data_IF_470590612409
#
_entry.id   IF_470590612409
#
_cell.length_a   1.000
_cell.length_b   1.000
_cell.length_c   1.000
_cell.angle_alpha   90.00
_cell.angle_beta   90.00
_cell.angle_gamma   90.00
#
_symmetry.space_group_name_H-M   'P 1'
#
loop_
_entity.id
_entity.type
_entity.pdbx_description
1 polymer ?
#
# COMPACT_ATOMS: atom_id res chain seq x y z
N UNK A 1 -4.02 -5.50 2.37
CA UNK A 1 -3.82 -5.14 1.01
C UNK A 1 -4.10 -6.46 -0.15
N UNK A 2 -3.97 -7.48 0.34
CA UNK A 2 -3.65 -8.99 0.02
C UNK A 2 -4.91 -9.30 -1.12
N UNK A 3 -6.08 -8.75 -0.41
CA UNK A 3 -7.61 -9.02 -1.47
C UNK A 3 -8.02 -8.23 -1.86
N UNK A 4 -6.90 -6.74 -2.51
CA UNK A 4 -7.96 -5.83 -2.97
C UNK A 4 -7.68 -6.44 -4.85
N UNK A 5 -8.35 -5.96 -5.28
CA UNK A 5 -8.88 -6.78 -6.89
C UNK A 5 -8.00 -5.81 -7.49
N UNK A 6 -7.79 -4.63 -7.21
CA UNK A 6 -6.44 -3.29 -8.08
C UNK A 6 -5.15 -3.77 -7.58
N UNK A 7 -4.58 -4.51 -6.92
CA UNK A 7 -3.55 -4.85 -6.99
C UNK A 7 -2.55 -5.57 -7.10
N UNK A 8 -2.79 -6.44 -8.17
CA UNK A 8 -2.10 -6.25 -9.64
C UNK A 8 -2.61 -5.53 -10.89
N UNK A 9 -2.96 -4.85 -10.67
CA UNK A 9 -2.82 -3.43 -11.50
C UNK A 9 -1.76 -2.47 -11.01
N UNK A 10 -2.34 -2.00 -9.61
CA UNK A 10 -0.98 -1.23 -9.22
C UNK A 10 0.25 -1.48 -9.04
N UNK A 11 0.43 -2.80 -8.89
CA UNK A 11 2.01 -3.65 -8.59
C UNK A 11 2.20 -5.01 -9.79
N UNK A 12 3.98 -5.04 -9.60
CA UNK A 12 3.88 -5.81 -10.34
C UNK A 12 5.12 -6.68 -9.56
N UNK A 13 4.81 -8.22 -9.20
CA UNK A 13 5.71 -8.94 -8.39
C UNK A 13 6.77 -9.65 -9.89
N UNK A 14 7.50 -9.69 -8.88
CA UNK A 14 9.00 -9.86 -9.39
C UNK A 14 9.48 -11.83 -9.13
N UNK A 15 8.81 -11.70 -7.62
CA UNK A 15 9.03 -13.39 -7.21
C UNK A 15 7.45 -13.67 -6.68
N UNK A 16 7.83 -15.13 -6.73
CA UNK A 16 6.24 -16.06 -5.53
C UNK A 16 6.55 -15.23 -4.00
N UNK A 17 7.28 -15.54 -3.77
CA UNK A 17 7.90 -15.57 -1.97
C UNK A 17 9.06 -14.06 -1.61
N UNK A 18 8.63 -13.14 -0.82
CA UNK A 18 8.75 -12.35 -0.30
C UNK A 18 10.24 -12.93 0.55
N UNK A 19 11.04 -12.53 0.56
CA UNK A 19 12.26 -13.08 1.74
C UNK A 19 11.80 -12.66 2.66
N UNK A 20 12.00 -14.04 4.34
CA UNK A 20 11.48 -13.78 5.50
C UNK A 20 9.78 -13.61 5.59
N UNK A 21 9.17 -14.34 4.42
CA UNK A 21 7.69 -15.12 4.53
C UNK A 21 7.77 -15.77 4.52
N UNK A 22 6.20 -16.57 4.10
CA UNK A 22 5.72 -17.90 3.83
C UNK A 22 4.91 -17.51 2.34
N UNK A 23 4.80 -18.88 1.60
CA UNK A 23 4.43 -18.88 0.19
C UNK A 23 3.05 -20.02 0.05
N UNK A 24 1.95 -20.01 -0.04
CA UNK A 24 0.86 -20.96 -0.33
C UNK A 24 1.21 -21.50 -1.73
N UNK A 25 1.32 -23.06 -1.59
CA UNK A 25 1.66 -23.83 -3.28
C UNK A 25 0.65 -24.57 -2.89
N UNK A 26 -0.15 -25.36 -4.16
CA UNK A 26 -0.06 -26.56 -4.60
C UNK A 26 1.03 -27.34 -4.72
N UNK A 27 0.50 -28.83 -4.33
CA UNK A 27 2.16 -30.07 -4.38
C UNK A 27 1.77 -31.08 -3.77
N UNK A 28 2.40 -31.74 -4.95
CA UNK A 28 2.29 -33.31 -5.09
C UNK A 28 0.72 -34.29 -5.21
N UNK A 29 0.17 -33.14 -6.31
CA UNK A 29 -1.36 -33.75 -7.10
C UNK A 29 -2.40 -33.35 -5.44
N UNK A 30 -1.92 -32.18 -4.34
CA UNK A 30 -2.36 -31.79 -3.34
C UNK A 30 -1.97 -30.40 -2.87
N UNK A 31 -2.99 -30.01 -1.95
CA UNK A 31 -3.05 -29.18 -1.41
C UNK A 31 -4.13 -28.05 -0.95
N UNK A 32 -4.10 -27.08 -0.54
CA UNK A 32 -2.88 -25.64 -0.66
C UNK A 32 -2.21 -26.03 0.75
N UNK A 33 -0.79 -25.96 0.51
CA UNK A 33 0.22 -26.08 1.32
C UNK A 33 0.88 -24.94 1.65
N UNK A 34 1.45 -24.34 3.12
CA UNK A 34 2.35 -23.19 2.97
C UNK A 34 4.24 -23.22 3.30
N UNK A 35 4.30 -23.02 2.35
CA UNK A 35 5.82 -23.65 2.70
C UNK A 35 6.42 -22.32 2.97
N UNK A 36 7.92 -22.19 4.09
CA UNK A 36 7.75 -23.39 4.48
C UNK A 36 7.17 -24.35 5.57
N UNK A 37 6.30 -23.82 6.25
CA UNK A 37 5.43 -24.44 7.71
C UNK A 37 4.70 -25.51 7.79
N UNK A 38 4.84 -25.92 6.69
CA UNK A 38 3.85 -27.28 5.88
C UNK A 38 5.37 -28.18 5.83
N UNK A 39 6.49 -27.84 5.81
CA UNK A 39 7.34 -28.70 6.21
C UNK A 39 8.04 -29.06 7.40
N UNK A 40 7.70 -28.53 8.20
CA UNK A 40 8.15 -28.14 9.64
C UNK A 40 9.50 -26.78 10.27
N UNK A 41 9.82 -26.08 8.73
CA UNK A 41 10.61 -25.03 8.56
C UNK A 41 9.44 -23.71 8.74
N UNK A 42 10.43 -22.28 8.80
CA UNK A 42 10.05 -20.87 9.35
C UNK A 42 10.57 -20.27 8.03
N UNK A 43 10.06 -18.55 8.65
CA UNK A 43 9.75 -17.76 7.80
C UNK A 43 11.58 -17.44 7.25
N UNK A 44 12.40 -17.90 8.03
CA UNK A 44 13.46 -17.99 8.54
C UNK A 44 14.18 -18.66 6.83
N UNK A 45 13.96 -19.58 6.26
CA UNK A 45 13.99 -20.48 5.46
C UNK A 45 13.74 -20.07 4.00
N UNK A 46 13.53 -18.84 3.69
CA UNK A 46 13.16 -17.94 3.25
C UNK A 46 13.86 -16.52 2.89
N UNK A 47 14.41 -16.49 3.96
CA UNK A 47 14.68 -14.96 4.69
C UNK A 47 16.46 -14.54 3.36
N UNK A 48 16.74 -13.87 2.94
CA UNK A 48 17.66 -13.24 1.95
C UNK A 48 18.13 -11.92 2.93
N UNK A 49 19.61 -12.11 2.93
CA UNK A 49 20.10 -10.73 3.31
C UNK A 49 20.60 -10.03 2.17
N UNK A 50 20.93 -11.13 1.32
CA UNK A 50 21.49 -10.19 -0.05
C UNK A 50 20.61 -9.27 -0.82
N UNK A 51 19.75 -9.62 -0.78
CA UNK A 51 18.66 -8.98 -1.64
C UNK A 51 17.36 -8.32 -0.47
N UNK A 52 17.51 -8.39 0.37
CA UNK A 52 16.36 -8.22 1.69
C UNK A 52 16.97 -8.01 3.01
N UNK A 53 17.97 -7.37 3.70
CA UNK A 53 18.61 -7.33 4.29
C UNK A 53 17.52 -7.40 5.84
N UNK A 54 16.47 -6.37 5.91
CA UNK A 54 15.72 -6.47 7.11
C UNK A 54 15.05 -7.51 7.31
N UNK A 55 14.81 -8.56 5.75
CA UNK A 55 14.34 -10.15 6.12
C UNK A 55 15.21 -11.00 7.46
N UNK A 56 16.39 -10.68 8.04
CA UNK A 56 17.35 -11.13 8.90
C UNK A 56 17.21 -10.42 9.90
N UNK A 57 16.83 -9.15 10.20
CA UNK A 57 16.56 -8.66 11.20
C UNK A 57 15.31 -8.40 12.07
N UNK A 58 15.73 -8.25 13.28
CA UNK A 58 14.81 -7.81 14.63
C UNK A 58 14.20 -6.95 13.54
N UNK A 59 12.45 -6.71 14.30
CA UNK A 59 11.59 -5.82 14.17
C UNK A 59 12.53 -3.88 14.99
N UNK A 60 11.96 -3.10 14.33
CA UNK A 60 12.03 -1.69 15.52
C UNK A 60 11.43 -2.13 16.51
N UNK A 61 11.92 -1.45 17.66
CA UNK A 61 11.19 -1.44 19.04
C UNK A 61 9.64 -1.03 18.44
N UNK A 62 9.91 0.22 18.16
CA UNK A 62 8.50 1.64 18.41
C UNK A 62 7.35 0.77 17.05
N UNK A 63 7.73 -0.60 16.35
CA UNK A 63 6.66 -1.15 15.80
C UNK A 63 6.35 -2.35 16.59
N UNK A 64 6.89 -3.10 17.95
CA UNK A 64 6.44 -4.21 18.87
C UNK A 64 5.02 -3.92 18.49
N UNK A 65 3.82 -5.12 18.60
CA UNK A 65 2.53 -4.75 18.69
C UNK A 65 2.06 -4.12 18.00
N UNK A 66 2.47 -4.09 16.56
CA UNK A 66 1.42 -2.98 15.86
C UNK A 66 1.34 -3.97 14.97
N UNK A 67 0.57 -3.88 13.76
CA UNK A 67 0.16 -4.89 12.89
C UNK A 67 1.48 -4.42 11.45
N UNK A 68 2.23 -3.11 11.82
CA UNK A 68 3.47 -3.04 10.68
C UNK A 68 4.37 -4.49 11.30
N UNK A 69 4.44 -4.50 12.82
CA UNK A 69 5.85 -5.14 12.88
C UNK A 69 5.29 -7.29 12.89
N UNK A 70 6.62 -7.70 13.38
CA UNK A 70 6.41 -9.13 12.97
C UNK A 70 5.23 -9.95 13.63
N UNK A 71 4.32 -10.74 12.88
CA UNK A 71 3.05 -11.42 13.19
C UNK A 71 2.73 -12.17 14.34
N UNK A 72 1.95 -12.92 14.75
CA UNK A 72 2.13 -13.68 15.92
C UNK A 72 2.28 -15.21 15.40
N UNK A 73 2.88 -15.43 14.05
CA UNK A 73 3.55 -16.60 13.72
C UNK A 73 5.17 -16.28 13.38
N UNK A 74 5.72 -15.03 13.78
CA UNK A 74 7.00 -14.85 13.45
C UNK A 74 7.41 -14.67 12.00
N UNK A 75 6.50 -14.46 11.08
CA UNK A 75 6.46 -13.72 10.06
C UNK A 75 7.37 -12.21 10.15
N UNK A 76 7.96 -12.06 9.18
CA UNK A 76 8.62 -10.15 8.95
C UNK A 76 7.61 -9.57 9.00
N UNK A 77 6.75 -8.25 9.19
CA UNK A 77 5.90 -7.37 9.74
C UNK A 77 5.83 -6.74 7.99
N UNK A 78 4.82 -5.85 7.58
CA UNK A 78 4.78 -5.23 6.82
C UNK A 78 5.99 -3.63 6.83
N UNK A 79 6.44 -3.41 7.85
CA UNK A 79 8.17 -3.23 8.29
C UNK A 79 9.54 -3.37 6.91
N UNK A 80 8.91 -4.78 6.01
CA UNK A 80 10.14 -5.20 5.39
C UNK A 80 9.91 -5.86 4.61
N UNK A 81 8.54 -6.80 5.08
CA UNK A 81 8.31 -7.81 3.58
C UNK A 81 6.43 -7.67 3.75
N UNK A 82 6.21 -7.98 2.44
CA UNK A 82 4.79 -8.07 2.18
C UNK A 82 3.93 -9.37 1.72
N UNK A 83 3.40 -9.80 1.48
CA UNK A 83 2.53 -11.16 1.80
C UNK A 83 2.75 -11.14 -0.30
N UNK A 84 2.54 -12.28 -1.02
CA UNK A 84 2.32 -12.59 -2.13
C UNK A 84 3.79 -12.15 -3.17
N UNK A 85 4.72 -12.38 -2.47
CA UNK A 85 5.87 -11.92 -3.47
C UNK A 85 5.92 -10.33 -3.43
N UNK A 86 4.96 -9.34 -3.27
CA UNK A 86 4.80 -8.10 -3.05
C UNK A 86 6.09 -7.45 -1.82
N UNK A 87 7.41 -6.94 -2.39
CA UNK A 87 8.27 -6.22 -1.16
C UNK A 87 8.60 -4.74 -2.07
N UNK A 88 8.87 -4.35 -1.10
CA UNK A 88 9.74 -2.55 -0.89
C UNK A 88 10.51 -2.55 -0.16
N UNK A 89 11.07 -1.09 0.22
CA UNK A 89 11.47 -0.57 1.50
C UNK A 89 10.46 0.13 2.19
N UNK A 90 10.72 -0.05 3.38
CA UNK A 90 9.33 0.67 4.33
C UNK A 90 9.84 2.57 4.31
N UNK A 91 9.14 3.58 4.78
CA UNK A 91 9.68 4.51 4.71
C UNK A 91 10.67 5.04 6.05
N UNK A 92 12.40 6.08 5.56
CA UNK A 92 13.07 6.19 6.92
C UNK A 92 13.89 4.94 6.89
N UNK A 93 13.73 4.10 6.11
CA UNK A 93 15.04 2.97 6.15
C UNK A 93 16.08 3.81 5.33
N UNK A 94 17.25 3.82 6.01
CA UNK A 94 18.46 4.81 5.86
C UNK A 94 19.52 3.31 5.17
N UNK A 95 19.19 1.85 5.29
CA UNK A 95 19.84 1.00 5.20
C UNK A 95 20.23 1.57 3.39
N UNK A 96 21.38 0.78 3.27
CA UNK A 96 22.07 1.17 1.87
C UNK A 96 21.67 0.26 0.48
N UNK A 97 21.32 0.52 -0.46
CA UNK A 97 20.43 -0.14 -1.32
C UNK A 97 21.49 -1.41 -1.30
N UNK A 98 20.78 -2.60 -1.82
CA UNK A 98 21.62 -4.31 -2.13
C UNK A 98 20.87 -4.46 -3.69
N UNK A 99 21.83 -5.18 -4.45
CA UNK A 99 21.49 -5.52 -5.61
C UNK A 99 19.70 -5.90 -5.93
N UNK A 100 18.58 -5.31 -5.68
CA UNK A 100 17.41 -5.54 -5.64
C UNK A 100 16.29 -5.27 -6.76
N UNK A 101 17.20 -4.36 -7.61
CA UNK A 101 16.17 -4.10 -8.56
C UNK A 101 15.37 -5.08 -9.40
N UNK A 102 15.74 -6.09 -9.82
CA UNK A 102 15.36 -7.37 -10.47
C UNK A 102 14.56 -8.28 -9.08
N UNK A 103 14.09 -8.14 -7.94
CA UNK A 103 13.36 -9.34 -6.91
C UNK A 103 12.37 -8.30 -6.20
N UNK A 104 12.24 -6.43 -5.77
CA UNK A 104 11.49 -5.99 -5.50
C UNK A 104 9.98 -5.75 -6.60
N UNK A 105 9.47 -4.96 -5.99
CA UNK A 105 7.76 -4.62 -6.58
C UNK A 105 8.06 -3.91 -7.33
N UNK A 106 7.62 -3.88 -8.57
CA UNK A 106 7.65 -2.73 -9.67
C UNK A 106 6.01 -2.26 -9.63
N UNK A 107 5.67 -0.74 -10.28
CA UNK A 107 4.98 -0.26 -10.34
C UNK A 107 3.89 -0.89 -11.81
N UNK A 108 3.22 -1.22 -11.32
CA UNK A 108 2.21 -2.41 -12.35
C UNK A 108 1.50 -0.92 -13.90
N UNK A 109 0.65 -1.58 -14.19
CA UNK A 109 -0.37 -0.61 -15.44
C UNK A 109 -0.56 0.59 -15.30
N UNK A 110 -1.37 0.86 -13.85
CA UNK A 110 -1.67 1.79 -12.96
C UNK A 110 -0.71 2.46 -12.03
N UNK A 111 -0.43 3.43 -12.12
CA UNK A 111 -0.74 4.83 -13.19
C UNK A 111 0.33 4.60 -14.50
N UNK A 112 1.19 3.40 -13.66
CA UNK A 112 2.25 3.93 -15.12
C UNK A 112 2.53 3.49 -16.24
N UNK A 113 1.38 3.10 -16.37
CA UNK A 113 2.06 2.23 -17.84
C UNK A 113 3.18 0.87 -17.37
N UNK A 114 3.21 0.52 -16.20
CA UNK A 114 4.22 -0.91 -16.27
C UNK A 114 3.78 -2.17 -16.67
N UNK A 115 4.00 -3.09 -16.16
CA UNK A 115 3.44 -4.29 -16.60
C UNK A 115 2.00 -4.83 -15.47
N UNK A 116 0.92 -5.81 -16.18
CA UNK A 116 0.09 -6.36 -15.10
C UNK A 116 0.95 -7.46 -14.68
N UNK A 117 0.34 -7.78 -13.33
CA UNK A 117 0.53 -9.17 -12.38
C UNK A 117 0.34 -10.08 -12.90
N UNK A 118 0.57 -11.25 -14.08
CA UNK A 118 0.38 -12.26 -14.29
C UNK A 118 -0.04 -13.27 -13.69
N UNK A 119 1.55 -12.77 -12.38
CA UNK A 119 1.76 -14.54 -11.76
C UNK A 119 0.12 -15.18 -10.74
N UNK A 120 -0.06 -16.07 -10.64
CA UNK A 120 -0.61 -17.16 -9.85
C UNK A 120 -0.56 -16.79 -8.38
N UNK A 121 -1.52 -16.34 -7.53
CA UNK A 121 -1.38 -16.14 -6.01
C UNK A 121 -0.68 -17.55 -5.40
N UNK A 122 -1.09 -18.61 -6.23
CA UNK A 122 -1.14 -19.80 -5.15
C UNK A 122 -0.32 -20.55 -6.37
N UNK A 123 0.49 -20.57 -6.62
CA UNK A 123 1.73 -21.52 -7.76
C UNK A 123 1.39 -22.75 -7.58
N UNK A 124 1.39 -23.83 -9.00
CA UNK A 124 1.55 -25.18 -8.08
C UNK A 124 2.68 -25.86 -8.67
N UNK A 125 3.73 -26.47 -7.63
CA UNK A 125 5.09 -26.81 -7.66
C UNK A 125 5.13 -27.89 -8.75
N UNK A 126 3.81 -28.74 -8.90
CA UNK A 126 3.94 -30.04 -9.73
C UNK A 126 4.36 -29.57 -11.24
N UNK A 127 3.89 -28.33 -11.01
CA UNK A 127 4.47 -27.89 -13.29
C UNK A 127 5.72 -27.80 -13.01
N UNK A 128 6.67 -27.82 -12.19
CA UNK A 128 8.00 -27.39 -12.25
C UNK A 128 8.82 -28.34 -11.51
N UNK A 129 8.28 -29.03 -10.69
CA UNK A 129 9.23 -30.55 -10.12
C UNK A 129 10.12 -29.84 -8.96
N UNK A 130 10.46 -28.76 -8.97
CA UNK A 130 11.07 -28.43 -7.83
C UNK A 130 10.17 -26.26 -7.31
N UNK A 131 10.81 -26.38 -5.80
CA UNK A 131 11.08 -25.04 -5.43
C UNK A 131 11.55 -24.03 -6.39
N UNK A 132 13.25 -23.89 -6.44
CA UNK A 132 13.89 -23.10 -7.47
C UNK A 132 12.67 -23.04 -9.34
N UNK A 133 12.85 -24.07 -9.70
CA UNK A 133 11.68 -24.41 -10.37
C UNK A 133 10.56 -23.81 -10.76
N UNK A 134 9.80 -23.63 -9.70
CA UNK A 134 8.56 -22.76 -9.10
C UNK A 134 8.81 -21.30 -9.01
N UNK A 135 9.34 -21.05 -8.50
CA UNK A 135 9.82 -19.56 -8.40
C UNK A 135 10.32 -19.08 -10.04
N UNK A 136 11.57 -19.47 -10.47
CA UNK A 136 11.95 -19.24 -11.72
C UNK A 136 10.60 -19.50 -12.89
N UNK A 137 10.05 -20.57 -12.83
CA UNK A 137 8.98 -20.25 -13.98
C UNK A 137 8.00 -19.01 -13.57
N UNK A 138 7.37 -18.69 -12.65
CA UNK A 138 6.61 -17.76 -12.40
C UNK A 138 7.39 -16.31 -11.93
N UNK A 139 8.40 -16.38 -12.11
CA UNK A 139 9.15 -15.18 -11.77
C UNK A 139 8.73 -13.92 -12.92
N UNK A 140 8.43 -12.49 -12.57
CA UNK A 140 8.44 -11.65 -12.72
C UNK A 140 9.72 -10.92 -13.38
N UNK A 141 9.75 -10.43 -15.10
CA UNK A 141 10.94 -9.57 -15.06
C UNK A 141 10.39 -8.53 -15.84
N UNK A 142 11.07 -7.36 -15.48
CA UNK A 142 11.08 -5.84 -15.75
C UNK A 142 12.20 -5.19 -17.17
N UNK A 143 11.64 -4.89 -17.76
CA UNK A 143 12.47 -4.02 -18.99
C UNK A 143 12.51 -3.12 -19.66
N UNK A 144 12.89 -2.47 -19.98
CA UNK A 144 12.45 -1.23 -20.83
C UNK A 144 11.32 -1.60 -22.03
N UNK A 145 10.40 -1.12 -22.14
CA UNK A 145 9.54 -0.87 -23.23
C UNK A 145 7.96 -2.50 -22.63
N UNK A 146 8.50 -3.33 -21.82
CA UNK A 146 7.45 -4.31 -21.10
C UNK A 146 6.17 -3.49 -20.13
N UNK A 147 5.13 -4.49 -21.11
CA UNK A 147 4.18 -3.75 -20.07
C UNK A 147 3.12 -2.99 -21.05
N UNK A 148 2.85 -1.59 -20.48
CA UNK A 148 2.67 -0.48 -21.09
C UNK A 148 3.33 0.74 -21.64
N UNK A 149 4.40 0.00 -21.74
CA UNK A 149 5.56 0.83 -21.91
C UNK A 149 5.55 2.40 -21.78
N UNK A 150 5.15 2.75 -20.96
CA UNK A 150 4.89 4.00 -19.84
C UNK A 150 3.76 4.56 -20.50
N UNK A 151 2.71 4.31 -21.27
CA UNK A 151 1.67 4.57 -21.26
C UNK A 151 0.28 4.61 -20.46
N UNK A 152 0.77 5.25 -19.45
CA UNK A 152 0.70 5.49 -18.09
C UNK A 152 -0.72 7.01 -17.76
N UNK A 153 -1.08 7.21 -17.17
CA UNK A 153 -1.61 8.39 -16.59
C UNK A 153 -0.99 8.82 -15.44
N UNK A 154 -1.59 10.53 -15.39
CA UNK A 154 -1.18 11.04 -14.05
C UNK A 154 -2.47 11.53 -13.54
N UNK A 155 -2.96 10.87 -12.22
CA UNK A 155 -4.06 11.02 -11.89
C UNK A 155 -3.99 12.27 -11.16
N UNK A 156 -4.98 13.39 -11.57
CA UNK A 156 -5.01 15.02 -11.43
C UNK A 156 -6.10 15.20 -10.33
N UNK A 157 -7.14 14.92 -11.14
CA UNK A 157 -8.56 14.40 -10.38
C UNK A 157 -9.24 14.15 -10.64
N UNK A 158 -10.09 12.41 -10.30
CA UNK A 158 -10.93 11.58 -10.80
C UNK A 158 -11.97 11.67 -10.50
N UNK A 159 -12.82 10.95 -11.09
CA UNK A 159 -14.18 10.79 -10.49
C UNK A 159 -14.57 10.52 -9.47
N UNK A 160 -13.80 9.32 -8.77
CA UNK A 160 -13.92 8.83 -7.76
C UNK A 160 -13.18 9.73 -6.22
N UNK A 161 -12.42 10.69 -7.16
CA UNK A 161 -11.55 11.73 -5.68
C UNK A 161 -12.67 12.45 -5.56
N UNK A 162 -13.40 13.11 -6.23
CA UNK A 162 -15.05 13.59 -5.92
C UNK A 162 -16.13 12.81 -5.45
N UNK A 163 -16.22 11.65 -5.27
CA UNK A 163 -17.28 11.11 -4.38
C UNK A 163 -16.69 10.91 -3.05
N UNK A 164 -15.28 10.63 -3.15
CA UNK A 164 -14.79 10.71 -1.54
C UNK A 164 -14.86 11.95 -0.80
N UNK A 165 -14.63 13.20 -1.83
CA UNK A 165 -15.05 14.60 -1.07
C UNK A 165 -16.25 14.44 -0.75
N UNK A 166 -17.31 13.94 -1.80
CA UNK A 166 -18.61 14.09 -1.44
C UNK A 166 -18.97 13.47 0.24
N UNK A 167 -18.54 12.17 0.33
CA UNK A 167 -18.49 11.71 1.10
C UNK A 167 -17.79 12.34 2.74
N UNK A 168 -17.14 12.57 1.90
CA UNK A 168 -16.07 13.54 3.47
C UNK A 168 -17.24 14.57 3.59
N UNK A 169 -17.25 15.53 2.81
CA UNK A 169 -18.36 16.48 2.82
C UNK A 169 -20.05 16.03 3.96
N UNK A 170 -20.39 14.81 3.78
CA UNK A 170 -21.57 14.39 3.85
C UNK A 170 -20.92 13.73 5.89
N UNK A 171 -20.14 13.06 5.58
CA UNK A 171 -19.48 13.01 7.12
C UNK A 171 -19.46 14.09 8.23
N UNK A 172 -18.98 15.08 7.49
CA UNK A 172 -18.75 16.40 8.12
C UNK A 172 -20.15 16.88 8.47
N UNK A 173 -21.34 17.31 8.11
CA UNK A 173 -22.57 17.27 7.95
C UNK A 173 -23.21 16.85 8.94
N UNK A 174 -22.91 14.92 9.21
CA UNK A 174 -23.63 14.03 10.22
C UNK A 174 -24.67 13.31 9.51
N UNK A 175 -24.32 13.57 7.70
CA UNK A 175 -25.09 12.69 7.12
C UNK A 175 -24.29 11.53 6.54
N UNK A 176 -23.93 10.41 7.48
CA UNK A 176 -23.53 9.34 7.48
C UNK A 176 -24.08 8.16 6.58
N UNK A 177 -25.15 8.41 6.00
CA UNK A 177 -26.02 7.50 4.79
C UNK A 177 -25.65 8.00 3.52
N UNK A 178 -25.25 9.22 3.24
CA UNK A 178 -25.25 9.99 2.02
C UNK A 178 -23.73 9.75 1.86
N UNK A 179 -22.51 9.93 3.27
CA UNK A 179 -21.39 9.22 3.01
C UNK A 179 -20.76 7.71 2.81
N UNK A 180 -21.82 6.96 3.36
CA UNK A 180 -21.86 5.29 2.77
C UNK A 180 -21.92 5.08 1.50
N UNK A 181 -22.96 5.79 0.78
CA UNK A 181 -23.84 5.69 -0.64
C UNK A 181 -22.09 6.58 -1.36
N UNK A 182 -21.47 7.47 -1.41
CA UNK A 182 -20.72 8.20 -1.96
C UNK A 182 -19.74 7.24 -1.84
N UNK A 183 -19.22 6.86 -1.04
CA UNK A 183 -18.09 6.02 -0.99
C UNK A 183 -17.79 4.80 -1.56
N UNK A 184 -19.18 4.11 -1.79
CA UNK A 184 -19.84 3.43 -3.13
C UNK A 184 -19.07 3.49 -3.95
N UNK A 185 -19.67 4.49 -4.20
CA UNK A 185 -19.42 5.15 -6.12
C UNK A 185 -18.16 5.54 -5.92
N UNK A 186 -17.75 6.23 -5.53
CA UNK A 186 -15.83 6.38 -5.13
C UNK A 186 -15.26 5.40 -5.85
N UNK A 187 -15.56 4.28 -5.06
CA UNK A 187 -14.78 2.92 -4.94
C UNK A 187 -15.01 2.49 -5.99
N UNK A 188 -16.40 1.98 -6.52
CA UNK A 188 -16.82 1.82 -8.13
C UNK A 188 -16.03 2.33 -9.47
N UNK A 189 -15.60 3.95 -8.97
CA UNK A 189 -15.40 4.77 -10.23
C UNK A 189 -13.51 4.54 -9.90
N UNK A 190 -13.39 4.15 -8.48
CA UNK A 190 -11.80 3.78 -8.74
C UNK A 190 -11.23 2.16 -9.14
N UNK A 191 -12.34 1.48 -9.25
CA UNK A 191 -12.31 0.16 -10.00
C UNK A 191 -12.49 0.35 -11.31
N UNK A 192 -13.62 0.44 -12.09
CA UNK A 192 -13.91 1.21 -13.38
C UNK A 192 -12.16 1.97 -13.67
N UNK A 193 -11.97 2.87 -13.53
CA UNK A 193 -10.41 3.21 -13.93
C UNK A 193 -9.36 2.66 -13.83
N UNK A 194 -8.97 1.71 -12.70
CA UNK A 194 -7.98 0.65 -12.54
C UNK A 194 -7.84 -0.46 -13.30
N UNK A 195 -9.07 -0.94 -13.19
CA UNK A 195 -8.93 -2.31 -14.06
C UNK A 195 -9.07 -1.75 -15.58
N UNK A 196 -9.75 -1.32 -16.21
CA UNK A 196 -9.90 -0.18 -17.58
C UNK A 196 -8.05 -0.26 -17.91
N UNK A 197 -7.32 0.07 -17.39
CA UNK A 197 -6.19 0.21 -17.27
C UNK A 197 -5.08 -1.32 -17.74
N UNK A 198 -5.43 -2.53 -17.34
CA UNK A 198 -5.14 -3.60 -17.76
C UNK A 198 -4.63 -3.37 -19.15
N UNK A 199 -5.95 -3.08 -19.97
CA UNK A 199 -5.51 -3.00 -21.57
C UNK A 199 -4.27 -2.40 -22.08
N UNK A 200 -4.20 -1.60 -21.24
CA UNK A 200 -2.61 -0.73 -21.44
C UNK A 200 -1.69 -1.78 -21.86
N UNK A 201 -1.57 -3.27 -21.27
CA UNK A 201 -0.46 -3.87 -21.36
C UNK A 201 -1.03 -5.29 -22.02
N UNK A 202 -0.38 -5.17 -23.62
CA UNK A 202 -0.64 -6.46 -24.68
C UNK A 202 -0.60 -7.95 -24.26
N UNK A 203 0.22 -8.03 -22.97
CA UNK A 203 1.03 -9.25 -22.13
C UNK A 203 0.08 -9.81 -21.12
N UNK A 204 -0.86 -8.85 -20.48
CA UNK A 204 -1.49 -8.66 -19.41
C UNK A 204 -2.81 -10.08 -19.70
N UNK A 205 -2.22 -11.25 -19.52
CA UNK A 205 -3.66 -11.99 -18.95
C UNK A 205 -4.85 -12.34 -18.24
N UNK A 206 -5.74 -12.08 -18.95
CA UNK A 206 -7.64 -11.92 -18.77
C UNK A 206 -7.96 -12.96 -17.79
N UNK A 207 -7.41 -13.91 -17.56
CA UNK A 207 -7.79 -15.23 -17.11
C UNK A 207 -7.19 -14.30 -15.32
N UNK A 208 -6.19 -13.23 -15.10
CA UNK A 208 -6.22 -13.03 -13.41
C UNK A 208 -6.89 -11.93 -13.87
N UNK A 209 -7.59 -11.14 -14.56
CA UNK A 209 -8.51 -9.96 -14.22
C UNK A 209 -8.97 -9.94 -13.08
N UNK A 210 -9.54 -9.14 -12.52
CA UNK A 210 -10.59 -9.08 -11.54
C UNK A 210 -11.43 -9.48 -11.97
N UNK A 211 -12.74 -10.20 -11.58
CA UNK A 211 -14.21 -10.34 -11.47
C UNK A 211 -14.81 -9.47 -11.29
N UNK A 212 -16.56 -8.77 -11.60
CA UNK A 212 -16.93 -8.54 -10.99
C UNK A 212 -17.70 -8.57 -9.62
N UNK A 213 -17.46 -10.14 -9.35
CA UNK A 213 -17.99 -10.52 -8.16
C UNK A 213 -16.80 -10.48 -6.92
N UNK A 214 -15.77 -10.28 -7.38
CA UNK A 214 -14.10 -9.58 -6.59
C UNK A 214 -14.90 -8.27 -6.37
N UNK A 215 -14.93 -7.42 -7.48
CA UNK A 215 -15.25 -6.33 -6.86
C UNK A 215 -16.33 -5.79 -6.08
N UNK A 216 -17.43 -6.68 -6.62
CA UNK A 216 -18.74 -6.40 -5.32
C UNK A 216 -18.45 -6.79 -3.98
N UNK A 217 -17.78 -7.95 -3.81
CA UNK A 217 -17.58 -8.71 -2.39
C UNK A 217 -16.29 -7.51 -1.78
N UNK A 218 -15.65 -7.14 -2.20
CA UNK A 218 -14.61 -5.92 -2.01
C UNK A 218 -15.51 -4.92 -1.54
N UNK A 219 -15.74 -4.25 -2.52
CA UNK A 219 -17.17 -3.13 -1.23
C UNK A 219 -17.58 -3.28 -0.78
N UNK A 220 -18.47 -4.32 -0.87
CA UNK A 220 -19.25 -4.66 0.19
C UNK A 220 -18.25 -5.10 1.92
N UNK A 221 -17.33 -5.87 1.93
CA UNK A 221 -16.90 -5.67 2.56
C UNK A 221 -16.17 -4.53 3.40
N UNK A 222 -15.77 -3.30 2.43
CA UNK A 222 -15.58 -2.24 3.11
C UNK A 222 -16.53 -1.24 3.51
N UNK A 223 -17.67 -1.50 3.03
CA UNK A 223 -18.50 -1.00 3.44
C UNK A 223 -19.36 -1.35 4.44
N UNK A 224 -19.33 -2.76 5.26
CA UNK A 224 -19.87 -3.47 6.23
C UNK A 224 -18.67 -2.79 6.94
N UNK A 225 -17.39 -2.84 6.87
CA UNK A 225 -16.07 -2.31 7.97
C UNK A 225 -16.55 -0.58 8.37
N UNK A 226 -17.15 0.14 7.44
CA UNK A 226 -17.64 1.71 7.47
C UNK A 226 -18.61 1.39 8.35
N UNK A 227 -19.61 0.95 8.09
CA UNK A 227 -21.07 0.05 8.92
C UNK A 227 -21.38 -0.06 10.41
N UNK A 228 -19.83 -1.29 10.17
CA UNK A 228 -19.52 -1.22 11.78
C UNK A 228 -18.82 -0.86 12.34
N UNK A 229 -17.75 0.38 12.00
CA UNK A 229 -16.72 1.45 12.76
C UNK A 229 -17.65 2.34 13.50
N UNK A 230 -17.41 2.45 15.03
CA UNK A 230 -18.04 3.91 15.30
C UNK A 230 -17.49 5.15 14.70
N UNK A 231 -18.60 6.18 14.94
CA UNK A 231 -18.56 7.31 14.69
C UNK A 231 -17.03 8.20 14.70
N UNK A 232 -16.26 8.16 16.14
CA UNK A 232 -15.47 8.52 16.26
C UNK A 232 -15.06 7.64 17.74
N UNK A 233 -13.28 7.26 17.13
CA UNK A 233 -13.09 6.85 18.80
C UNK A 233 -11.67 7.75 19.36
N UNK A 234 -11.25 7.19 20.20
CA UNK A 234 -9.96 7.63 20.96
C UNK A 234 -8.61 8.20 19.81
N UNK A 235 -7.49 8.66 19.39
CA UNK A 235 -6.69 8.70 19.19
C UNK A 235 -5.47 7.76 19.78
N UNK A 236 -5.07 6.45 18.95
CA UNK A 236 -4.31 6.12 19.25
C UNK A 236 -3.25 5.60 17.98
N UNK A 237 -2.09 6.16 17.84
CA UNK A 237 -1.30 5.75 16.56
C UNK A 237 -0.59 4.00 16.54
N UNK A 238 -1.01 3.69 17.82
CA UNK A 238 -0.60 2.23 17.41
C UNK A 238 -1.28 1.04 17.55
N UNK A 239 -2.52 1.68 17.46
CA UNK A 239 -3.79 0.89 17.64
C UNK A 239 -4.25 -0.17 16.48
N UNK A 240 -4.37 -1.51 16.40
CA UNK A 240 -4.59 -2.11 15.58
C UNK A 240 -6.03 -1.69 14.96
N UNK A 241 -5.74 -2.29 13.61
CA UNK A 241 -7.00 -1.73 12.53
C UNK A 241 -8.53 -2.19 13.00
N UNK A 242 -8.71 -3.12 13.77
CA UNK A 242 -10.11 -3.02 14.58
C UNK A 242 -10.51 -1.74 15.42
N UNK A 243 -9.77 -1.18 15.28
CA UNK A 243 -9.87 0.07 16.39
C UNK A 243 -10.25 1.55 15.52
N UNK A 244 -10.72 0.93 13.95
CA UNK A 244 -10.73 2.56 12.85
C UNK A 244 -12.40 3.06 13.15
N UNK A 245 -11.95 4.20 13.49
CA UNK A 245 -13.73 4.95 12.91
C UNK A 245 -13.90 5.58 11.46
N UNK A 246 -15.10 5.58 11.67
CA UNK A 246 -15.98 5.50 10.10
C UNK A 246 -15.02 6.17 8.96
N UNK A 247 -14.10 7.69 9.91
CA UNK A 247 -13.41 8.21 8.78
C UNK A 247 -12.02 7.26 8.46
N UNK A 248 -11.94 6.63 9.00
CA UNK A 248 -10.42 5.89 8.88
C UNK A 248 -10.59 5.21 7.54
N UNK A 249 -12.23 4.36 8.11
CA UNK A 249 -12.11 3.48 7.07
C UNK A 249 -12.73 4.15 5.27
N UNK A 250 -13.18 5.25 5.05
CA UNK A 250 -13.24 6.02 4.69
C UNK A 250 -12.42 6.23 3.78
N UNK A 251 -10.97 7.41 4.59
CA UNK A 251 -9.91 7.57 4.33
C UNK A 251 -8.98 6.72 3.65
N UNK A 252 -8.99 5.53 4.26
CA UNK A 252 -8.16 4.26 3.86
C UNK A 252 -8.59 4.17 2.48
N UNK A 253 -9.74 4.11 1.98
CA UNK A 253 -10.15 4.41 0.52
C UNK A 253 -9.96 4.68 -0.31
N UNK A 254 -9.98 6.06 0.28
CA UNK A 254 -9.79 7.30 -0.41
C UNK A 254 -8.29 7.22 -0.90
N UNK A 255 -7.57 6.87 -0.06
CA UNK A 255 -5.68 6.68 -0.07
C UNK A 255 -5.62 5.87 -1.06
N UNK A 256 -6.51 4.77 -1.23
CA UNK A 256 -6.63 3.27 -2.50
C UNK A 256 -6.53 4.47 -3.34
N UNK A 257 -7.91 4.59 -3.57
CA UNK A 257 -8.66 5.69 -5.17
C UNK A 257 -7.29 6.68 -5.48
N UNK A 258 -6.48 7.38 -4.99
CA UNK A 258 -5.64 8.19 -4.56
C UNK A 258 -4.13 8.20 -5.26
N UNK A 259 -4.04 6.39 -5.36
CA UNK A 259 -2.44 6.14 -5.58
C UNK A 259 -2.20 6.69 -7.16
N UNK A 260 -1.40 7.38 -6.60
CA UNK A 260 -0.56 8.72 -7.92
C UNK A 260 -0.60 9.82 -7.15
N UNK A 261 -1.61 10.13 -6.48
CA UNK A 261 -1.80 11.60 -6.05
C UNK A 261 -1.65 11.74 -4.73
N UNK A 262 -0.06 11.90 -4.28
CA UNK A 262 0.55 11.76 -2.74
C UNK A 262 0.07 13.32 -2.09
N UNK A 263 -0.07 14.40 -2.93
CA UNK A 263 -0.42 15.86 -2.55
C UNK A 263 -1.48 15.67 -1.73
N UNK A 264 -2.12 15.37 -2.39
CA UNK A 264 -3.80 15.52 -2.02
C UNK A 264 -3.93 14.69 -0.73
N UNK A 265 -3.19 13.44 -0.85
CA UNK A 265 -3.04 12.48 0.39
C UNK A 265 -2.83 12.90 1.41
N UNK A 266 -1.56 13.82 1.70
CA UNK A 266 -0.82 14.92 2.16
C UNK A 266 -1.75 15.99 2.88
N UNK A 267 -2.31 16.52 2.01
CA UNK A 267 -3.52 17.37 2.67
C UNK A 267 -4.59 17.20 3.24
N UNK A 268 -4.95 16.04 2.75
CA UNK A 268 -6.06 15.17 3.59
C UNK A 268 -5.69 14.87 5.50
N UNK A 269 -4.83 14.01 5.36
CA UNK A 269 -4.19 14.10 6.45
C UNK A 269 -3.97 15.30 7.30
N UNK A 270 -3.39 16.44 7.02
CA UNK A 270 -3.13 17.18 7.51
C UNK A 270 -4.89 18.34 8.05
N UNK A 271 -5.68 18.49 7.20
CA UNK A 271 -6.92 18.84 7.72
C UNK A 271 -7.47 17.98 8.36
N UNK A 272 -7.87 16.59 8.41
CA UNK A 272 -8.58 15.48 8.90
C UNK A 272 -7.57 15.12 10.46
N UNK A 273 -6.55 14.39 9.82
CA UNK A 273 -6.02 14.02 10.89
C UNK A 273 -6.22 12.18 10.88
N UNK A 274 -6.85 11.80 9.54
CA UNK A 274 -6.86 10.66 9.11
C UNK A 274 -6.45 10.40 7.78
N UNK A 275 -6.53 9.22 7.33
CA UNK A 275 -6.59 7.55 7.93
C UNK A 275 -5.56 7.56 9.08
N UNK A 276 -5.53 7.27 10.48
CA UNK A 276 -5.15 6.74 11.21
C UNK A 276 -3.76 5.47 11.12
N UNK A 277 -4.56 4.69 10.71
CA UNK A 277 -3.92 3.52 10.29
C UNK A 277 -3.10 3.81 9.10
N UNK A 278 -1.95 4.17 8.69
CA UNK A 278 -1.19 4.16 7.72
C UNK A 278 0.17 3.55 8.48
N UNK A 279 1.14 2.72 7.21
CA UNK A 279 2.56 2.17 7.68
C UNK A 279 3.31 3.35 8.57
N UNK A 280 4.04 2.95 9.82
CA UNK A 280 4.75 3.81 10.15
C UNK A 280 5.79 4.22 9.58
N UNK A 281 6.88 5.05 9.42
CA UNK A 281 8.07 4.57 9.25
C UNK A 281 9.20 4.42 10.92
N UNK A 282 10.27 4.26 10.15
CA UNK A 282 11.21 3.51 10.58
C UNK A 282 12.28 4.16 11.37
N UNK A 283 12.02 5.63 10.30
CA UNK A 283 13.11 6.89 11.42
C UNK A 283 12.92 7.19 12.53
N UNK A 284 13.53 7.35 13.83
CA UNK A 284 13.84 8.36 14.36
C UNK A 284 13.03 9.40 14.70
N UNK A 285 12.17 9.67 15.54
CA UNK A 285 11.34 10.97 15.80
C UNK A 285 12.44 12.14 16.46
N UNK A 286 13.74 11.50 16.88
CA UNK A 286 14.02 12.69 17.02
C UNK A 286 15.50 12.98 15.61
N UNK A 287 15.54 12.42 15.01
CA UNK A 287 15.99 12.38 13.41
C UNK A 287 15.47 13.44 12.60
N UNK A 288 13.51 12.80 12.45
CA UNK A 288 12.81 13.00 11.32
C UNK A 288 11.64 14.51 11.99
N UNK A 289 11.59 14.42 13.19
CA UNK A 289 10.80 15.13 13.92
C UNK A 289 9.40 14.58 13.28
N UNK A 290 8.50 15.71 14.01
CA UNK A 290 7.06 15.61 13.65
C UNK A 290 6.62 15.41 12.10
N UNK A 291 5.58 14.84 11.88
CA UNK A 291 4.92 14.69 10.54
C UNK A 291 4.93 16.36 9.93
N UNK A 292 5.21 16.40 8.96
CA UNK A 292 5.73 17.70 8.19
C UNK A 292 4.12 18.40 7.82
N UNK A 293 3.88 19.55 8.73
CA UNK A 293 2.65 20.77 8.30
C UNK A 293 2.96 21.69 7.20
N UNK A 294 4.46 21.91 6.67
CA UNK A 294 4.60 22.27 6.04
C UNK A 294 6.20 21.78 4.85
N UNK A 295 6.35 22.82 4.03
CA UNK A 295 7.45 22.98 3.48
C UNK A 295 8.27 24.48 3.68
N UNK A 296 9.80 24.16 3.62
CA UNK A 296 10.27 25.77 3.68
C UNK A 296 10.20 26.14 2.19
N UNK A 297 10.11 27.00 2.17
CA UNK A 297 10.89 27.87 1.29
C UNK A 297 11.85 27.61 0.22
N UNK A 298 11.85 27.12 -1.14
CA UNK A 298 13.36 27.49 -2.15
C UNK A 298 14.36 28.18 -1.60
N UNK A 299 15.64 27.69 -1.65
CA UNK A 299 16.56 28.71 -1.13
C UNK A 299 16.94 29.61 -2.37
N UNK A 300 16.64 29.38 -3.68
CA UNK A 300 16.70 30.53 -4.51
C UNK A 300 15.83 31.22 -4.49
N UNK A 301 15.02 31.01 -3.85
CA UNK A 301 13.39 32.66 -3.80
C UNK A 301 13.88 33.37 -2.67
N UNK A 302 14.31 33.02 -1.74
CA UNK A 302 14.86 33.54 -0.38
C UNK A 302 15.83 34.35 -0.92
N UNK A 303 17.29 33.81 -1.69
CA UNK A 303 17.92 34.62 -2.50
C UNK A 303 18.06 35.44 -3.06
N UNK A 304 16.88 35.22 -4.05
CA UNK A 304 16.78 36.37 -5.24
C UNK A 304 15.53 37.62 -3.91
N UNK A 305 15.08 37.32 -3.46
CA UNK A 305 13.85 37.91 -2.67
C UNK A 305 14.16 38.37 -1.00
N UNK A 306 15.13 39.77 -0.79
CA UNK A 306 15.36 39.60 1.02
C UNK A 306 14.00 39.71 1.64
N UNK A 307 12.79 39.97 1.19
CA UNK A 307 12.22 40.57 2.03
C UNK A 307 11.31 39.13 2.28
N UNK A 308 11.18 38.31 2.04
CA UNK A 308 10.95 36.53 2.05
C UNK A 308 11.27 35.81 3.51
N UNK A 309 11.04 36.27 4.67
CA UNK A 309 11.53 35.27 5.56
C UNK A 309 11.39 33.70 5.54
N UNK A 310 12.25 33.30 5.69
CA UNK A 310 12.33 31.66 5.50
C UNK A 310 11.67 31.05 7.10
N UNK A 311 10.88 30.05 6.60
CA UNK A 311 10.41 29.02 7.74
C UNK A 311 11.68 27.94 8.07
N UNK A 312 11.70 28.50 9.45
CA UNK A 312 12.48 27.85 10.53
C UNK A 312 12.12 26.31 10.66
N UNK A 313 11.04 25.57 9.97
CA UNK A 313 10.29 24.74 10.31
C UNK A 313 9.59 24.01 9.29
N UNK A 314 9.41 22.90 9.63
CA UNK A 314 8.38 22.41 8.83
C UNK A 314 7.07 21.94 9.32
N UNK A 315 6.55 22.56 10.51
CA UNK A 315 5.79 21.88 11.66
C UNK A 315 5.29 23.40 11.70
N UNK A 316 5.22 24.48 11.37
CA UNK A 316 4.16 25.68 11.25
C UNK A 316 2.96 25.53 10.55
N UNK A 317 1.79 25.54 10.97
CA UNK A 317 0.82 25.44 10.17
C UNK A 317 0.55 26.39 9.02
N UNK A 318 -0.48 26.05 7.89
CA UNK A 318 -0.60 26.23 7.19
C UNK A 318 -1.96 27.30 7.23
N UNK A 319 -2.80 27.90 7.08
CA UNK A 319 -4.14 28.88 6.98
C UNK A 319 -5.34 27.62 6.90
N UNK A 320 -5.30 26.96 6.27
CA UNK A 320 -6.56 26.06 6.06
C UNK A 320 -6.13 24.47 7.54
N UNK A 321 -4.86 24.41 7.48
CA UNK A 321 -4.21 23.23 8.56
C UNK A 321 -5.43 23.50 9.63
N UNK A 322 -6.46 22.27 10.21
CA UNK A 322 -7.29 22.36 11.84
C UNK A 322 -6.51 22.40 12.69
N UNK A 323 -5.09 21.89 12.59
CA UNK A 323 -4.38 21.66 13.72
C UNK A 323 -4.55 20.16 14.69
N UNK A 324 -5.34 19.50 14.29
CA UNK A 324 -5.81 18.17 14.25
C UNK A 324 -4.18 17.30 14.45
N UNK A 325 -4.37 16.38 15.65
CA UNK A 325 -2.82 15.57 15.64
C UNK A 325 -3.08 14.73 14.87
N UNK A 326 -2.02 14.29 14.30
CA UNK A 326 -1.40 13.71 13.70
C UNK A 326 -0.92 12.21 13.88
N UNK A 327 -1.31 11.22 13.09
CA UNK A 327 -1.61 9.75 13.37
C UNK A 327 -0.01 9.51 13.20
N UNK A 328 0.95 9.98 12.90
CA UNK A 328 2.54 9.65 12.53
C UNK A 328 3.48 10.51 13.62
N UNK A 329 2.54 11.63 14.80
CA UNK A 329 3.25 12.45 15.65
C UNK A 329 3.15 11.54 17.26
#
# INVERSE_FOLDING_TARGET
MSDDPRRRYYFYRQQWITPGQTGMLYAFDAGPYVWPLSWGGGPADTANGETLQCSLQLQPFHLDFTEEGEDAYGMVGRWCAGNLGYWGRTHGNDEGTPPDNFTRTAVGVYPAGGSFDNQPDVPNYDNYGSLSGTNAGIKGAVWQGNGGGGQGIWPIYLSSYVHFMKAEAAMWLGDVSTARAMMEIGMQHSFDKVLSMGSVDPDADSNYFATATEVSDFIAMKLAEFDAAPLSNAHDPLAPSTTKDKLDVLGEQYFVAMFGGANDAWNFIRRTGHPRHIALGLMDNAESGPFPRTGTYPSGEISANPSILQRQDNNTQVFWDAGVVNPQN
#
